data_IF_513242875630
#
_entry.id   IF_513242875630
#
_cell.length_a   1.000
_cell.length_b   1.000
_cell.length_c   1.000
_cell.angle_alpha   90.00
_cell.angle_beta   90.00
_cell.angle_gamma   90.00
#
_symmetry.space_group_name_H-M   'P 1'
#
loop_
_entity.id
_entity.type
_entity.pdbx_description
1 polymer ?
#
# COMPACT_ATOMS: atom_id res chain seq x y z
N UNK A 1 45.65 2.25 16.78
CA UNK A 1 46.07 0.86 16.96
C UNK A 1 44.94 0.95 18.06
N UNK A 2 43.61 -0.18 17.47
CA UNK A 2 42.95 -0.60 18.81
C UNK A 2 43.46 -1.98 19.06
N UNK A 3 43.35 -2.49 20.10
CA UNK A 3 43.81 -3.33 20.67
C UNK A 3 43.39 -4.77 20.59
N UNK A 4 44.15 -6.00 19.91
CA UNK A 4 43.50 -7.32 19.57
C UNK A 4 43.56 -7.95 20.92
N UNK A 5 42.42 -8.20 21.62
CA UNK A 5 42.17 -9.34 22.60
C UNK A 5 41.52 -10.12 22.65
N UNK A 6 42.38 -10.88 22.93
CA UNK A 6 42.39 -12.41 23.11
C UNK A 6 41.33 -12.66 23.97
N UNK A 7 40.54 -14.24 23.60
CA UNK A 7 39.97 -14.64 24.00
C UNK A 7 37.78 -15.04 22.99
N UNK A 8 37.78 -15.16 21.92
CA UNK A 8 36.58 -16.00 21.23
C UNK A 8 35.33 -15.56 21.88
N UNK A 9 34.69 -14.07 22.18
CA UNK A 9 33.35 -13.26 22.41
C UNK A 9 32.80 -13.72 20.87
N UNK A 10 32.19 -14.83 20.75
CA UNK A 10 31.42 -15.02 19.80
C UNK A 10 30.69 -14.27 19.85
N UNK A 11 30.29 -13.47 18.83
CA UNK A 11 29.92 -12.07 18.18
C UNK A 11 28.23 -12.90 18.17
N UNK A 12 27.42 -12.16 19.11
CA UNK A 12 26.37 -12.29 19.05
C UNK A 12 25.18 -11.14 18.87
N UNK A 13 24.23 -11.63 17.78
CA UNK A 13 23.12 -10.66 17.28
C UNK A 13 22.51 -9.94 18.19
N UNK A 14 22.54 -8.57 18.65
CA UNK A 14 22.01 -7.22 19.46
C UNK A 14 20.35 -7.88 19.83
N UNK A 15 20.00 -8.46 18.82
CA UNK A 15 17.79 -8.05 18.83
C UNK A 15 17.95 -9.83 19.22
N UNK A 16 18.33 -11.16 19.03
CA UNK A 16 17.92 -12.26 19.21
C UNK A 16 19.13 -13.61 20.05
N UNK A 17 20.31 -12.82 20.44
CA UNK A 17 21.30 -13.12 21.12
C UNK A 17 21.80 -14.05 20.28
N UNK A 18 21.70 -14.82 19.18
CA UNK A 18 22.45 -16.11 18.25
C UNK A 18 23.80 -15.77 18.01
N UNK A 19 24.62 -16.64 18.46
CA UNK A 19 25.86 -16.03 17.79
C UNK A 19 26.65 -15.93 16.18
N UNK A 20 27.32 -15.81 16.15
CA UNK A 20 27.70 -16.13 14.27
C UNK A 20 27.74 -17.16 14.21
N UNK A 21 28.32 -18.20 15.02
CA UNK A 21 27.92 -19.68 14.12
C UNK A 21 26.67 -20.36 14.21
N UNK A 22 25.09 -19.78 14.43
CA UNK A 22 23.62 -19.90 14.83
C UNK A 22 23.15 -19.42 13.25
N UNK A 23 23.79 -18.32 12.63
CA UNK A 23 23.23 -17.53 11.69
C UNK A 23 24.25 -17.94 10.50
N UNK A 24 23.21 -17.16 9.52
CA UNK A 24 23.88 -17.64 8.07
C UNK A 24 25.14 -15.81 7.66
N UNK A 25 24.42 -15.14 8.55
CA UNK A 25 25.10 -13.62 8.16
C UNK A 25 25.02 -13.31 9.84
N UNK A 26 25.75 -12.54 10.12
CA UNK A 26 25.23 -11.51 11.08
C UNK A 26 26.56 -9.93 10.10
N UNK A 27 25.96 -9.53 10.55
CA UNK A 27 25.94 -7.68 10.03
C UNK A 27 26.53 -7.18 11.06
N UNK A 28 27.75 -5.71 11.13
CA UNK A 28 28.09 -4.95 12.54
C UNK A 28 27.92 -3.89 11.65
N UNK A 29 27.34 -3.03 12.61
CA UNK A 29 27.69 -1.58 12.73
C UNK A 29 28.21 -1.09 14.25
N UNK A 30 28.15 0.13 13.64
CA UNK A 30 28.88 1.03 15.28
C UNK A 30 28.54 0.34 16.42
N UNK A 31 29.00 -0.50 17.15
CA UNK A 31 28.50 -1.41 18.22
C UNK A 31 27.86 -1.90 18.56
N UNK A 32 27.15 -2.67 17.56
CA UNK A 32 25.91 -3.11 17.35
C UNK A 32 25.96 -4.33 16.44
N UNK A 33 25.18 -5.58 16.14
CA UNK A 33 25.57 -6.68 15.32
C UNK A 33 24.11 -7.02 15.35
N UNK A 34 23.93 -7.70 14.21
CA UNK A 34 22.19 -8.10 13.44
C UNK A 34 22.25 -8.88 12.62
N UNK A 35 21.49 -10.11 12.75
CA UNK A 35 21.67 -11.14 11.87
C UNK A 35 20.45 -11.25 10.82
N UNK A 36 20.62 -12.18 9.60
CA UNK A 36 19.66 -12.30 8.91
C UNK A 36 18.54 -12.44 8.90
N UNK A 37 18.20 -13.25 9.97
CA UNK A 37 16.50 -13.68 10.41
C UNK A 37 16.03 -12.93 11.50
N UNK A 38 16.84 -11.71 12.09
CA UNK A 38 16.21 -10.54 12.62
C UNK A 38 15.73 -9.33 11.63
N UNK A 39 17.21 -9.18 10.18
CA UNK A 39 16.23 -8.76 9.01
C UNK A 39 14.99 -8.73 8.73
N UNK A 40 14.79 -10.35 8.54
CA UNK A 40 13.68 -10.92 7.32
C UNK A 40 12.29 -10.62 8.78
N UNK A 41 12.61 -10.97 9.73
CA UNK A 41 11.59 -10.73 10.84
C UNK A 41 11.40 -8.82 10.87
N UNK A 42 12.34 -7.84 11.22
CA UNK A 42 12.46 -6.47 11.24
C UNK A 42 11.09 -6.05 9.69
N UNK A 43 11.99 -6.58 8.65
CA UNK A 43 11.46 -6.24 7.71
C UNK A 43 9.58 -6.98 7.44
N UNK A 44 9.48 -7.86 7.83
CA UNK A 44 7.93 -8.42 8.06
C UNK A 44 7.27 -7.68 8.60
N UNK A 45 7.48 -7.47 9.55
CA UNK A 45 7.21 -6.22 10.39
C UNK A 45 6.52 -4.77 9.97
N UNK A 46 8.05 -4.39 9.39
CA UNK A 46 7.76 -3.02 8.87
C UNK A 46 7.16 -2.73 7.15
N UNK A 47 6.81 -4.41 6.83
CA UNK A 47 5.98 -4.17 5.60
C UNK A 47 4.69 -4.63 5.97
N UNK A 48 4.10 -5.21 7.47
CA UNK A 48 2.73 -5.29 7.79
C UNK A 48 1.96 -3.69 8.38
N UNK A 49 3.06 -2.78 8.92
CA UNK A 49 2.79 -1.69 9.41
C UNK A 49 2.56 -0.70 8.00
N UNK A 50 3.36 -0.77 7.39
CA UNK A 50 3.47 -0.12 5.71
C UNK A 50 1.55 -0.42 4.85
N UNK A 51 1.83 -1.61 5.40
CA UNK A 51 0.09 -2.51 4.96
C UNK A 51 -1.04 -1.81 5.48
N UNK A 52 -0.84 -1.37 6.82
CA UNK A 52 -2.16 -0.52 7.19
C UNK A 52 -2.08 0.44 7.25
N UNK A 53 -0.82 1.66 7.19
CA UNK A 53 -0.91 2.94 6.53
C UNK A 53 -2.22 3.44 5.15
N UNK A 54 -2.44 2.10 4.36
CA UNK A 54 -3.52 2.88 3.32
C UNK A 54 -2.69 3.16 1.95
N UNK A 55 -1.60 3.14 2.12
CA UNK A 55 -0.65 3.54 0.62
C UNK A 55 -1.25 2.47 -0.35
N UNK A 56 -2.21 2.15 -0.84
CA UNK A 56 -2.96 1.00 -1.76
C UNK A 56 -1.12 0.58 -2.63
N UNK A 57 -0.61 -0.07 -2.91
CA UNK A 57 0.45 -1.04 -3.58
C UNK A 57 0.09 -0.20 -4.90
N UNK A 58 1.10 0.47 -5.44
CA UNK A 58 0.40 1.61 -6.51
C UNK A 58 0.07 0.93 -8.15
N UNK A 59 0.75 -0.64 -7.68
CA UNK A 59 1.08 -2.01 -9.23
C UNK A 59 -0.05 -2.67 -8.96
N UNK A 60 -1.10 -2.45 -8.04
CA UNK A 60 -2.81 -3.63 -8.27
C UNK A 60 -3.64 -2.72 -8.17
N UNK A 61 -4.05 -1.43 -8.96
CA UNK A 61 -5.08 -1.01 -9.13
C UNK A 61 -5.86 -1.66 -10.07
N UNK A 62 -7.44 -2.02 -9.32
CA UNK A 62 -8.13 -2.78 -9.93
C UNK A 62 -8.82 -2.11 -11.22
N UNK A 63 -9.37 -3.36 -12.24
CA UNK A 63 -9.53 -2.57 -13.61
C UNK A 63 -10.91 -2.52 -13.70
N UNK A 64 -11.55 -1.18 -14.35
CA UNK A 64 -12.73 -0.67 -14.30
C UNK A 64 -14.03 -2.32 -14.21
N UNK A 65 -13.71 -3.01 -14.86
CA UNK A 65 -15.05 -4.22 -15.04
C UNK A 65 -14.19 -4.67 -12.99
N UNK A 66 -13.58 -4.76 -12.47
CA UNK A 66 -13.45 -5.42 -11.18
C UNK A 66 -14.03 -4.12 -10.22
N UNK A 67 -13.97 -3.02 -10.56
CA UNK A 67 -14.78 -1.82 -9.98
C UNK A 67 -15.98 -2.02 -9.96
N UNK A 68 -16.71 -2.50 -11.38
CA UNK A 68 -18.14 -2.52 -11.89
C UNK A 68 -18.11 -3.89 -11.55
N UNK A 69 -17.89 -4.80 -11.06
CA UNK A 69 -18.59 -5.98 -10.72
C UNK A 69 -18.57 -5.85 -9.16
N UNK A 70 -17.65 -5.32 -8.27
CA UNK A 70 -17.64 -5.14 -6.96
C UNK A 70 -18.92 -4.55 -6.56
N UNK A 71 -19.03 -3.18 -7.77
CA UNK A 71 -20.31 -2.35 -6.94
C UNK A 71 -21.68 -2.97 -7.15
N UNK A 72 -21.86 -4.22 -8.64
CA UNK A 72 -22.95 -4.94 -8.69
C UNK A 72 -23.32 -5.73 -7.42
N UNK A 73 -22.19 -6.40 -6.47
CA UNK A 73 -22.53 -6.95 -5.37
C UNK A 73 -23.57 -5.94 -3.97
N UNK A 74 -23.62 -4.90 -4.09
CA UNK A 74 -24.03 -3.67 -3.32
C UNK A 74 -24.85 -3.05 -3.62
N UNK A 75 -25.18 -2.96 -5.01
CA UNK A 75 -25.73 -1.29 -5.67
C UNK A 75 -26.60 -2.67 -6.73
N UNK A 76 -27.83 -2.20 -6.55
CA UNK A 76 -28.79 -3.21 -7.40
C UNK A 76 -29.11 -1.50 -8.61
N UNK A 77 -29.20 -2.30 -9.99
CA UNK A 77 -29.17 -1.58 -11.17
C UNK A 77 -28.20 -0.31 -11.16
N UNK A 78 -28.52 1.43 -11.62
CA UNK A 78 -27.73 2.09 -11.89
C UNK A 78 -26.35 1.90 -12.75
N UNK A 79 -26.75 0.92 -13.71
CA UNK A 79 -25.63 0.47 -14.56
C UNK A 79 -24.80 1.18 -15.22
N UNK A 80 -25.44 2.43 -15.41
CA UNK A 80 -24.67 3.76 -16.37
C UNK A 80 -23.84 4.67 -15.40
N UNK A 81 -24.14 5.07 -13.98
CA UNK A 81 -23.24 5.57 -12.75
C UNK A 81 -22.07 4.42 -12.15
N UNK A 82 -22.24 3.24 -12.54
CA UNK A 82 -21.08 2.60 -12.19
C UNK A 82 -20.71 2.23 -12.97
N UNK A 83 -20.76 2.47 -14.16
CA UNK A 83 -19.55 2.16 -15.04
C UNK A 83 -18.50 3.73 -15.25
N UNK A 84 -19.37 4.78 -14.81
CA UNK A 84 -18.87 6.02 -15.07
C UNK A 84 -17.49 6.03 -13.69
N UNK A 85 -18.00 5.62 -12.43
CA UNK A 85 -17.42 5.81 -11.38
C UNK A 85 -16.13 4.39 -11.55
N UNK A 86 -16.45 3.58 -11.62
CA UNK A 86 -15.56 2.54 -12.02
C UNK A 86 -13.84 3.09 -13.30
N UNK A 87 -14.49 4.03 -14.39
CA UNK A 87 -13.61 4.23 -15.18
C UNK A 87 -12.81 5.81 -14.58
N UNK A 88 -13.61 6.74 -14.15
CA UNK A 88 -13.38 8.26 -13.26
C UNK A 88 -12.11 7.80 -12.39
N UNK A 89 -12.86 6.69 -11.14
CA UNK A 89 -11.47 6.07 -9.84
C UNK A 89 -10.82 5.49 -10.78
N UNK A 90 -10.48 4.99 -11.77
CA UNK A 90 -8.92 3.88 -12.73
C UNK A 90 -8.46 5.17 -12.75
N UNK A 91 -9.11 6.10 -13.46
CA UNK A 91 -8.11 7.21 -14.23
C UNK A 91 -7.85 8.24 -12.84
N UNK A 92 -8.57 8.52 -12.06
CA UNK A 92 -7.99 9.37 -10.66
C UNK A 92 -6.63 8.85 -10.25
N UNK A 93 -6.84 7.48 -9.98
CA UNK A 93 -5.54 7.05 -9.09
C UNK A 93 -4.58 6.79 -10.25
N UNK A 94 -4.61 6.37 -11.32
CA UNK A 94 -3.81 6.37 -12.75
C UNK A 94 -2.94 7.84 -12.85
N UNK A 95 -3.27 8.66 -12.95
CA UNK A 95 -3.33 10.21 -12.53
C UNK A 95 -2.13 10.64 -11.38
N UNK A 96 -2.94 10.50 -10.00
CA UNK A 96 -2.01 10.34 -9.31
C UNK A 96 -0.86 9.24 -9.33
N UNK A 97 -0.70 8.22 -9.90
CA UNK A 97 0.67 8.00 -10.00
C UNK A 97 1.67 7.92 -11.36
N UNK A 98 1.37 8.76 -12.21
CA UNK A 98 1.82 8.81 -13.57
C UNK A 98 2.89 10.69 -12.66
N UNK A 99 1.61 11.52 -11.79
CA UNK A 99 2.02 12.34 -11.45
C UNK A 99 3.18 12.32 -10.39
N UNK A 100 3.38 11.42 -9.60
CA UNK A 100 4.90 10.77 -8.86
C UNK A 100 5.85 10.26 -9.37
N UNK A 101 5.52 9.82 -10.85
CA UNK A 101 6.94 8.81 -11.61
C UNK A 101 7.26 9.79 -12.59
N UNK A 102 6.94 10.97 -13.15
CA UNK A 102 7.80 11.31 -14.09
C UNK A 102 7.37 12.89 -14.51
N UNK A 103 8.28 14.13 -14.80
CA UNK A 103 8.33 15.63 -15.37
C UNK A 103 7.51 15.34 -16.94
N UNK A 104 6.50 14.36 -17.11
CA UNK A 104 6.58 15.34 -18.86
C UNK A 104 5.74 16.07 -19.10
N UNK A 105 5.04 16.77 -19.97
CA UNK A 105 5.26 18.11 -20.54
C UNK A 105 3.13 17.73 -20.65
N UNK A 106 2.92 16.45 -20.18
CA UNK A 106 1.35 16.22 -20.44
C UNK A 106 0.45 16.32 -19.69
N UNK A 107 -0.26 17.26 -19.21
CA UNK A 107 -0.82 17.78 -18.10
C UNK A 107 -2.17 16.73 -18.60
N UNK A 108 -2.26 16.05 -17.50
CA UNK A 108 -3.95 14.98 -17.68
C UNK A 108 -4.97 15.73 -16.03
N UNK A 109 -5.77 16.06 -17.04
CA UNK A 109 -6.94 16.93 -16.56
C UNK A 109 -7.77 16.18 -15.52
N UNK A 110 -8.33 16.88 -14.41
CA UNK A 110 -9.25 15.90 -13.57
C UNK A 110 -10.80 15.95 -14.28
N UNK A 111 -11.56 14.58 -13.94
CA UNK A 111 -12.47 14.21 -14.02
C UNK A 111 -13.21 14.41 -12.84
N UNK A 112 -13.72 15.23 -12.79
CA UNK A 112 -14.88 14.94 -11.25
C UNK A 112 -16.39 14.85 -11.69
N UNK A 113 -17.18 14.06 -11.41
CA UNK A 113 -18.73 13.61 -11.21
C UNK A 113 -19.26 14.07 -10.77
N UNK A 114 -20.56 14.29 -11.58
CA UNK A 114 -22.07 14.75 -10.80
C UNK A 114 -22.82 13.76 -10.93
N UNK A 115 -23.60 13.07 -9.69
CA UNK A 115 -24.36 12.27 -9.56
C UNK A 115 -25.66 12.72 -9.09
N UNK A 116 -26.46 12.43 -10.26
CA UNK A 116 -27.89 13.33 -9.82
C UNK A 116 -29.18 12.41 -10.05
N UNK A 117 -29.63 12.11 -8.76
CA UNK A 117 -31.05 11.15 -9.16
C UNK A 117 -31.84 11.12 -7.74
N UNK A 118 -32.95 10.92 -7.71
CA UNK A 118 -34.03 11.43 -6.81
C UNK A 118 -33.20 11.08 -5.13
N UNK A 119 -34.47 11.06 -4.52
CA UNK A 119 -33.90 10.84 -2.91
C UNK A 119 -33.64 9.22 -2.53
N UNK A 120 -33.07 8.82 -1.77
CA UNK A 120 -32.78 7.39 -1.62
C UNK A 120 -32.98 6.42 -2.87
N UNK A 121 -31.99 7.01 -3.80
CA UNK A 121 -31.55 6.13 -5.29
C UNK A 121 -30.02 5.61 -4.92
N UNK A 122 -28.94 5.71 -3.91
CA UNK A 122 -28.20 4.81 -3.36
C UNK A 122 -26.82 5.73 -3.89
N UNK A 123 -26.89 7.27 -4.31
CA UNK A 123 -25.85 7.95 -4.25
C UNK A 123 -24.95 7.82 -3.55
N UNK A 124 -25.08 7.73 -1.74
CA UNK A 124 -23.79 8.13 -1.02
C UNK A 124 -23.20 6.63 -0.72
N UNK A 125 -24.13 5.56 -1.12
CA UNK A 125 -23.50 3.85 -0.89
C UNK A 125 -22.53 3.70 -2.09
N UNK A 126 -23.17 4.37 -3.55
CA UNK A 126 -22.04 4.53 -4.36
C UNK A 126 -20.53 5.14 -3.92
N UNK A 127 -20.81 6.11 -3.49
CA UNK A 127 -19.42 6.66 -2.69
C UNK A 127 -18.88 5.92 -1.42
N UNK A 128 -19.93 5.52 -0.86
CA UNK A 128 -19.41 4.78 0.52
C UNK A 128 -18.50 2.83 -0.03
N UNK A 129 -19.18 2.40 -0.57
CA UNK A 129 -18.70 1.20 -0.97
C UNK A 129 -17.46 1.33 -2.62
N UNK A 130 -17.09 2.43 -2.72
CA UNK A 130 -15.97 2.51 -3.68
C UNK A 130 -15.11 2.82 -2.33
N UNK A 131 -15.53 3.92 -1.30
CA UNK A 131 -14.17 4.26 -0.55
C UNK A 131 -13.75 3.37 0.23
N UNK A 132 -14.87 1.75 0.76
CA UNK A 132 -14.43 0.52 0.81
C UNK A 132 -13.46 -0.17 0.15
N UNK A 133 -13.70 -0.46 -0.73
CA UNK A 133 -13.45 -1.35 -1.71
C UNK A 133 -11.74 -0.92 -1.93
N UNK A 134 -11.47 0.57 -2.27
CA UNK A 134 -10.11 1.06 -1.86
C UNK A 134 -9.26 1.77 -1.25
N UNK A 135 -9.87 0.87 -0.23
CA UNK A 135 -9.52 2.00 1.31
C UNK A 135 -8.85 2.77 1.40
N UNK A 136 -9.60 3.83 0.85
CA UNK A 136 -9.59 5.01 0.73
C UNK A 136 -10.14 6.19 1.71
N UNK A 137 -9.41 7.03 2.58
CA UNK A 137 -10.43 8.30 3.42
C UNK A 137 -11.62 8.74 2.21
N UNK A 138 -12.67 8.74 2.72
CA UNK A 138 -13.97 8.99 2.23
C UNK A 138 -14.60 10.41 3.19
N UNK A 139 -14.93 11.34 2.53
CA UNK A 139 -15.96 12.91 3.60
C UNK A 139 -16.97 12.67 2.64
N UNK A 140 -17.94 13.33 3.85
CA UNK A 140 -19.22 13.36 3.60
C UNK A 140 -19.41 15.81 3.34
#
# INVERSE_FOLDING_TARGET
>A
MAKFGDGGELLKCSFCGKSQKQVKKLIAGPGVYICDECIDLCNEIIEEELSETGELSLEELPKPVEIFEFLNDYIVGQEQAKRILSVAVYNHYRRVQYGAAQRDDVELAKSNILLIGPTGCGKTLLAQTLARMLNVPFAI
#
